data_IF_835520917473
#
_entry.id   IF_835520917473
#
_cell.length_a   1.000
_cell.length_b   1.000
_cell.length_c   1.000
_cell.angle_alpha   90.00
_cell.angle_beta   90.00
_cell.angle_gamma   90.00
#
_symmetry.space_group_name_H-M   'P 1'
#
loop_
_entity.id
_entity.type
_entity.pdbx_description
1 polymer ?
#
# COMPACT_ATOMS: atom_id res chain seq x y z
N UNK A 1 -7.21 4.46 -4.97
CA UNK A 1 -7.54 4.53 -6.64
C UNK A 1 -6.93 3.49 -7.72
N UNK A 2 -5.47 3.50 -6.80
CA UNK A 2 -4.91 2.99 -7.74
C UNK A 2 -5.03 0.93 -7.46
N UNK A 3 -5.51 0.76 -6.86
CA UNK A 3 -5.68 -0.89 -6.41
C UNK A 3 -7.07 -0.93 -7.16
N UNK A 4 -7.99 -0.01 -7.30
CA UNK A 4 -9.51 -0.45 -7.56
C UNK A 4 -9.28 -0.51 -9.86
N UNK A 5 -8.03 0.08 -10.23
CA UNK A 5 -7.55 0.10 -11.43
C UNK A 5 -6.70 -1.32 -11.67
N UNK A 6 -5.76 -1.73 -10.77
CA UNK A 6 -5.79 -3.07 -10.71
C UNK A 6 -6.21 -4.01 -10.38
N UNK A 7 -7.11 -4.03 -10.08
CA UNK A 7 -8.67 -5.30 -9.96
C UNK A 7 -8.96 -5.19 -11.32
N UNK A 8 -9.77 -4.19 -11.57
CA UNK A 8 -10.56 -4.08 -13.01
C UNK A 8 -9.51 -4.62 -13.71
N UNK A 9 -8.36 -4.36 -13.86
CA UNK A 9 -7.44 -4.74 -14.82
C UNK A 9 -7.04 -6.48 -14.97
N UNK A 10 -7.26 -6.76 -13.63
CA UNK A 10 -7.32 -8.94 -13.57
C UNK A 10 -8.61 -8.99 -13.97
N UNK A 11 -9.72 -8.46 -13.72
CA UNK A 11 -10.91 -8.67 -13.95
C UNK A 11 -11.16 -8.25 -15.78
N UNK A 12 -11.00 -7.80 -16.15
CA UNK A 12 -11.22 -7.67 -17.55
C UNK A 12 -9.98 -7.74 -18.41
N UNK A 13 -8.85 -7.75 -18.02
CA UNK A 13 -7.32 -8.54 -19.11
C UNK A 13 -7.33 -7.19 -20.12
N UNK A 14 -7.18 -5.89 -20.04
CA UNK A 14 -7.73 -4.39 -20.68
C UNK A 14 -6.15 -4.68 -21.41
N UNK A 15 -5.06 -4.22 -20.68
CA UNK A 15 -3.70 -4.58 -20.68
C UNK A 15 -3.06 -5.54 -20.78
N UNK A 16 -2.93 -5.83 -22.45
CA UNK A 16 -1.97 -7.16 -22.93
C UNK A 16 -0.74 -6.95 -22.83
N UNK A 17 0.19 -6.02 -22.46
CA UNK A 17 1.14 -5.96 -22.51
C UNK A 17 2.44 -5.31 -20.77
N UNK A 18 3.02 -6.59 -20.27
CA UNK A 18 3.59 -6.68 -18.99
C UNK A 18 4.65 -5.36 -18.75
N UNK A 19 4.81 -4.52 -19.76
CA UNK A 19 5.78 -3.41 -19.24
C UNK A 19 4.78 -2.41 -18.54
N UNK A 20 3.67 -2.09 -19.16
CA UNK A 20 2.67 -1.20 -18.67
C UNK A 20 2.51 -1.18 -17.29
N UNK A 21 2.07 -2.48 -16.76
CA UNK A 21 1.56 -3.08 -15.42
C UNK A 21 3.24 -2.85 -14.32
N UNK A 22 4.40 -3.22 -14.77
CA UNK A 22 5.75 -2.63 -14.44
C UNK A 22 6.02 -1.47 -14.24
N UNK A 23 5.74 -0.43 -14.79
CA UNK A 23 5.41 0.78 -14.36
C UNK A 23 4.86 1.43 -13.48
N UNK A 24 3.64 0.77 -13.25
CA UNK A 24 2.46 0.82 -12.63
C UNK A 24 2.74 0.55 -11.05
N UNK A 25 3.25 -0.48 -11.33
CA UNK A 25 3.95 -1.51 -9.92
C UNK A 25 4.87 -0.02 -9.07
N UNK A 26 6.01 -0.02 -9.76
CA UNK A 26 7.15 1.11 -9.68
C UNK A 26 6.81 1.95 -9.04
N UNK A 27 5.67 2.92 -9.86
CA UNK A 27 5.35 4.02 -9.38
C UNK A 27 4.80 4.10 -8.60
N UNK A 28 3.40 3.30 -7.86
CA UNK A 28 3.00 2.97 -6.54
C UNK A 28 3.73 2.88 -5.30
N UNK A 29 5.27 2.08 -5.94
CA UNK A 29 6.03 1.32 -4.27
C UNK A 29 6.88 3.07 -4.64
N UNK A 30 7.23 3.47 -5.51
CA UNK A 30 7.74 5.06 -4.83
C UNK A 30 6.90 5.85 -4.29
N UNK A 31 5.68 6.10 -4.66
CA UNK A 31 4.70 6.56 -3.84
C UNK A 31 4.31 5.90 -2.37
N UNK A 32 4.45 5.21 -2.09
CA UNK A 32 4.26 4.75 -0.88
C UNK A 32 5.71 4.90 -0.45
N UNK A 33 6.52 4.78 -0.98
CA UNK A 33 7.91 5.15 0.07
C UNK A 33 8.71 6.16 0.30
N UNK A 34 8.04 7.49 -0.90
CA UNK A 34 7.86 9.03 -0.18
C UNK A 34 6.75 9.47 0.77
N UNK A 35 5.68 8.63 0.83
CA UNK A 35 4.92 8.89 2.05
C UNK A 35 4.94 8.85 3.25
N UNK A 36 5.93 7.39 3.39
CA UNK A 36 6.52 7.08 4.69
C UNK A 36 7.29 7.88 4.97
N UNK A 37 8.51 8.39 4.28
CA UNK A 37 9.67 9.22 4.57
C UNK A 37 9.16 10.51 5.31
N UNK A 38 8.16 11.35 4.24
CA UNK A 38 7.10 12.20 4.46
C UNK A 38 6.60 12.20 5.91
N UNK A 39 5.87 11.14 6.26
CA UNK A 39 5.18 11.34 7.38
C UNK A 39 5.89 10.81 8.55
N UNK A 40 7.27 10.58 8.65
CA UNK A 40 8.27 10.63 9.94
C UNK A 40 8.77 11.75 9.55
N UNK A 41 9.18 12.49 8.96
CA UNK A 41 10.14 13.93 8.54
C UNK A 41 8.90 14.46 8.96
N UNK A 42 7.20 14.73 9.04
CA UNK A 42 5.87 15.61 9.62
C UNK A 42 6.62 15.24 10.88
N UNK A 43 6.57 13.99 11.61
CA UNK A 43 6.31 13.65 13.17
C UNK A 43 7.81 14.47 13.80
N UNK A 44 8.78 14.35 13.18
CA UNK A 44 10.01 14.69 13.52
C UNK A 44 9.90 16.57 13.42
N UNK A 45 9.14 17.18 12.68
CA UNK A 45 8.93 18.70 12.86
C UNK A 45 7.79 19.73 13.47
N UNK A 46 6.56 18.69 14.10
CA UNK A 46 5.77 18.95 14.62
C UNK A 46 5.71 18.61 16.42
N UNK A 47 6.41 17.65 16.57
CA UNK A 47 6.23 17.09 17.55
C UNK A 47 7.26 17.35 18.61
N UNK A 48 7.26 17.81 19.56
CA UNK A 48 8.04 18.20 20.97
C UNK A 48 9.04 17.00 21.39
N UNK A 49 10.19 17.11 21.37
CA UNK A 49 11.06 16.15 22.06
C UNK A 49 10.70 15.21 22.58
N UNK A 50 10.04 15.78 23.84
CA UNK A 50 9.55 14.42 25.14
C UNK A 50 8.59 13.69 24.49
N UNK A 51 7.76 13.73 23.38
CA UNK A 51 6.25 12.76 22.89
C UNK A 51 6.82 12.32 21.53
N UNK A 52 8.28 12.82 20.68
CA UNK A 52 8.82 12.35 19.42
C UNK A 52 8.83 10.83 19.54
N UNK A 53 10.11 10.01 20.39
CA UNK A 53 9.86 8.53 20.47
C UNK A 53 8.23 7.71 20.97
N UNK A 54 7.41 8.04 21.44
CA UNK A 54 6.13 7.65 21.67
C UNK A 54 5.49 8.06 20.04
N UNK A 55 5.15 9.26 19.73
CA UNK A 55 4.86 9.38 18.16
C UNK A 55 5.31 8.53 16.90
N UNK A 56 6.41 8.29 17.06
CA UNK A 56 7.14 7.73 15.86
C UNK A 56 7.18 6.08 16.18
N UNK A 57 6.71 6.08 17.95
CA UNK A 57 6.11 4.39 17.91
C UNK A 57 4.79 4.14 17.15
N UNK A 58 4.10 4.77 17.51
CA UNK A 58 2.83 4.52 17.46
C UNK A 58 2.47 4.99 15.74
N UNK A 59 3.41 5.62 15.14
CA UNK A 59 3.18 5.12 13.84
C UNK A 59 3.81 4.25 12.80
N UNK A 60 4.80 3.93 13.44
CA UNK A 60 5.27 2.39 13.08
C UNK A 60 4.13 1.17 13.58
N UNK A 61 3.72 1.56 14.40
CA UNK A 61 2.71 -0.34 15.51
C UNK A 61 1.83 0.23 13.96
N UNK A 62 1.20 1.46 14.22
CA UNK A 62 0.05 1.19 12.95
C UNK A 62 0.60 1.16 11.68
N UNK A 63 1.66 1.23 11.18
CA UNK A 63 2.24 1.07 9.74
C UNK A 63 1.72 -0.86 9.81
N UNK A 64 2.46 -0.96 10.90
CA UNK A 64 2.83 -2.74 10.87
C UNK A 64 1.49 -3.42 10.78
N UNK A 65 0.20 -3.15 11.70
CA UNK A 65 -0.84 -3.49 11.60
C UNK A 65 -1.63 -3.44 10.06
N UNK A 66 -1.34 -1.52 9.50
CA UNK A 66 -1.97 -1.86 7.96
C UNK A 66 -1.27 -3.03 7.09
N UNK A 67 -0.47 -3.16 7.32
CA UNK A 67 0.40 -4.32 6.60
C UNK A 67 -0.17 -5.56 6.60
N UNK A 68 -0.09 -5.52 7.65
CA UNK A 68 -0.50 -7.19 8.64
C UNK A 68 -2.12 -7.72 7.75
N UNK A 69 -3.37 -6.44 7.84
CA UNK A 69 -4.45 -6.68 7.80
C UNK A 69 -4.72 -6.81 5.96
N UNK A 70 -3.67 -5.78 5.29
CA UNK A 70 -3.95 -5.68 3.94
C UNK A 70 -3.56 -7.19 3.44
N UNK A 71 -2.35 -8.09 4.24
CA UNK A 71 -1.84 -9.01 4.13
C UNK A 71 -3.17 -10.28 4.12
N UNK A 72 -3.41 -9.97 5.07
CA UNK A 72 -5.10 -10.87 5.60
C UNK A 72 -6.34 -11.00 4.41
N UNK A 73 -6.44 -9.54 4.24
CA UNK A 73 -7.46 -9.55 2.83
C UNK A 73 -7.14 -9.76 1.89
N UNK A 74 -5.35 -9.38 1.39
CA UNK A 74 -5.40 -9.78 -0.18
C UNK A 74 -5.56 -11.50 0.09
N UNK A 75 -5.62 -12.63 0.93
CA UNK A 75 -5.75 -13.87 0.70
C UNK A 75 -7.52 -14.03 0.83
N UNK A 76 -8.21 -13.17 0.95
CA UNK A 76 -9.48 -13.25 0.75
C UNK A 76 -9.63 -12.67 -0.63
N UNK A 77 -9.33 -11.73 -0.91
CA UNK A 77 -9.62 -11.17 -2.43
C UNK A 77 -9.04 -12.31 -3.11
N UNK A 78 -8.25 -13.09 -3.24
CA UNK A 78 -7.86 -14.06 -4.04
C UNK A 78 -8.21 -15.12 -3.97
N UNK A 79 -9.28 -15.81 -3.13
CA UNK A 79 -10.11 -16.42 -3.63
C UNK A 79 -11.42 -16.24 -3.89
N UNK A 80 -12.02 -14.92 -3.95
CA UNK A 80 -12.85 -14.11 -4.82
C UNK A 80 -12.36 -14.38 -5.58
N UNK A 81 -11.47 -14.05 -6.22
CA UNK A 81 -11.24 -13.46 -7.85
C UNK A 81 -11.14 -15.27 -8.39
N UNK A 82 -10.54 -16.26 -7.81
CA UNK A 82 -10.08 -17.60 -8.21
C UNK A 82 -11.66 -18.13 -8.59
N UNK A 83 -12.87 -17.57 -7.81
CA UNK A 83 -14.25 -18.55 -7.77
C UNK A 83 -15.11 -17.29 -8.77
N UNK A 84 -14.65 -15.87 -9.32
CA UNK A 84 -15.20 -15.43 -10.59
C UNK A 84 -14.45 -15.80 -11.72
N UNK A 85 -13.48 -16.16 -12.01
CA UNK A 85 -12.33 -16.52 -12.98
C UNK A 85 -13.00 -17.38 -13.81
N UNK A 86 -13.41 -18.77 -13.05
CA UNK A 86 -13.66 -20.29 -13.44
C UNK A 86 -15.00 -20.30 -13.33
#
# INVERSE_FOLDING_TARGET
>A
MNFVICLLQVIYSYIPYIWIMFIVIFYEGCLGGLTYVNTFYNILQETSPIYRESAMAMATVSDSIGVAGAGFLSIYLHNWLCNILI
#
